data_IF_607753100795
#
_entry.id   IF_607753100795
#
_cell.length_a   1.000
_cell.length_b   1.000
_cell.length_c   1.000
_cell.angle_alpha   90.00
_cell.angle_beta   90.00
_cell.angle_gamma   90.00
#
_symmetry.space_group_name_H-M   'P 1'
#
loop_
_entity.id
_entity.type
_entity.pdbx_description
1 polymer ?
#
# COMPACT_ATOMS: atom_id res chain seq x y z
N UNK A 1 10.95 17.25 6.81
CA UNK A 1 9.39 18.18 6.81
C UNK A 1 8.97 17.76 7.91
N UNK A 2 8.63 18.88 8.71
CA UNK A 2 7.74 18.56 10.40
C UNK A 2 6.84 17.92 10.07
N UNK A 3 6.68 17.36 11.13
CA UNK A 3 5.21 16.73 11.57
C UNK A 3 3.81 17.27 10.86
N UNK A 4 3.46 18.41 10.76
CA UNK A 4 2.60 19.03 10.04
C UNK A 4 2.68 18.06 8.39
N UNK A 5 3.35 18.41 7.92
CA UNK A 5 3.80 18.24 5.97
C UNK A 5 3.86 17.06 6.21
N UNK A 6 4.00 16.29 6.86
CA UNK A 6 4.62 14.43 6.97
C UNK A 6 2.62 14.26 6.60
N UNK A 7 1.83 14.76 7.72
CA UNK A 7 0.49 14.15 8.02
C UNK A 7 -0.68 14.84 6.83
N UNK A 8 0.02 15.86 6.59
CA UNK A 8 -0.80 16.41 5.06
C UNK A 8 0.02 15.87 3.58
N UNK A 9 0.94 15.48 3.57
CA UNK A 9 1.16 14.28 2.66
C UNK A 9 1.04 13.14 2.41
N UNK A 10 0.68 12.54 3.74
CA UNK A 10 0.07 11.10 4.24
C UNK A 10 -1.24 11.37 3.59
N UNK A 11 -2.36 12.28 3.82
CA UNK A 11 -3.89 12.84 3.41
C UNK A 11 -3.44 12.74 2.00
N UNK A 12 -2.54 13.47 1.37
CA UNK A 12 -2.85 13.92 -0.14
C UNK A 12 -2.45 12.70 -0.95
N UNK A 13 -1.44 12.10 -0.37
CA UNK A 13 -0.94 10.87 -1.37
C UNK A 13 -1.93 9.68 -1.14
N UNK A 14 -3.05 9.58 0.19
CA UNK A 14 -3.91 8.45 -0.17
C UNK A 14 -4.89 8.97 -0.42
N UNK A 15 -5.43 10.24 -0.87
CA UNK A 15 -6.57 11.08 -1.65
C UNK A 15 -5.84 10.28 -3.10
N UNK A 16 -4.93 10.66 -4.12
CA UNK A 16 -3.97 10.63 -4.86
C UNK A 16 -4.08 9.13 -5.39
N UNK A 17 -3.75 8.27 -4.22
CA UNK A 17 -3.68 6.92 -4.68
C UNK A 17 -5.39 6.32 -5.12
N UNK A 18 -5.98 6.77 -4.42
CA UNK A 18 -7.85 5.63 -4.76
C UNK A 18 -7.79 6.01 -6.19
N UNK A 19 -7.53 7.74 -6.69
CA UNK A 19 -7.44 7.96 -7.62
C UNK A 19 -6.66 7.66 -8.86
N UNK A 20 -5.70 7.17 -8.76
CA UNK A 20 -4.64 6.50 -9.40
C UNK A 20 -5.16 5.29 -10.59
N UNK A 21 -5.66 4.36 -9.53
CA UNK A 21 -6.67 3.23 -10.10
C UNK A 21 -7.49 3.32 -10.98
N UNK A 22 -8.52 4.56 -10.48
CA UNK A 22 -9.32 5.07 -11.60
C UNK A 22 -8.96 5.54 -13.21
N UNK A 23 -7.54 6.19 -12.78
CA UNK A 23 -7.41 6.82 -13.94
C UNK A 23 -6.82 6.25 -15.28
N UNK A 24 -5.93 4.83 -14.19
CA UNK A 24 -5.48 3.99 -15.06
C UNK A 24 -6.89 3.03 -15.75
N UNK A 25 -7.49 2.82 -15.05
CA UNK A 25 -8.52 1.98 -15.58
C UNK A 25 -9.50 2.95 -16.90
N UNK A 26 -9.37 4.45 -16.63
CA UNK A 26 -10.26 5.48 -17.57
C UNK A 26 -9.69 5.54 -19.06
N UNK A 27 -7.85 5.59 -18.81
CA UNK A 27 -6.83 5.86 -19.32
C UNK A 27 -6.98 4.40 -20.32
N UNK A 28 -6.99 3.15 -20.02
CA UNK A 28 -6.86 2.04 -20.74
C UNK A 28 -8.32 1.71 -21.54
N UNK A 29 -8.61 1.66 -20.71
CA UNK A 29 -10.21 1.22 -21.24
C UNK A 29 -11.24 2.37 -22.07
N UNK A 30 -11.18 3.28 -21.41
CA UNK A 30 -11.68 4.38 -22.08
C UNK A 30 -11.30 4.67 -23.27
N UNK A 31 -9.60 5.69 -22.77
CA UNK A 31 -8.70 6.09 -23.81
C UNK A 31 -8.42 5.50 -24.70
N UNK A 32 -7.72 4.74 -24.79
CA UNK A 32 -7.39 3.72 -25.78
C UNK A 32 -7.87 2.78 -26.06
N UNK A 33 -9.13 2.31 -25.45
CA UNK A 33 -10.57 1.75 -25.83
C UNK A 33 -10.05 -0.22 -25.91
N UNK A 34 -8.50 -0.63 -25.36
CA UNK A 34 -8.55 -1.97 -24.90
C UNK A 34 -9.78 -2.31 -24.29
N UNK A 35 -10.35 -3.47 -24.60
CA UNK A 35 -11.31 -4.38 -23.96
C UNK A 35 -11.26 -5.04 -22.19
N UNK A 36 -11.96 -4.72 -21.49
CA UNK A 36 -11.75 -4.83 -20.50
C UNK A 36 -11.49 -6.84 -19.78
N UNK A 37 -12.07 -7.45 -21.17
CA UNK A 37 -12.29 -8.78 -21.12
C UNK A 37 -10.85 -9.66 -21.74
N UNK A 38 -10.40 -8.84 -22.41
CA UNK A 38 -9.23 -9.41 -23.11
C UNK A 38 -7.75 -9.36 -22.74
N UNK A 39 -6.97 -9.69 -22.61
CA UNK A 39 -5.54 -10.53 -21.83
C UNK A 39 -4.88 -9.43 -22.12
N UNK A 40 -4.91 -8.50 -23.47
CA UNK A 40 -3.81 -7.51 -23.75
C UNK A 40 -4.23 -6.32 -22.91
N UNK A 41 -5.68 -6.23 -22.72
CA UNK A 41 -6.18 -4.99 -22.02
C UNK A 41 -5.93 -4.96 -20.78
N UNK A 42 -5.60 -6.12 -19.86
CA UNK A 42 -5.12 -6.17 -18.76
C UNK A 42 -3.23 -5.89 -18.80
N UNK A 43 -3.21 -7.29 -19.70
CA UNK A 43 -1.53 -6.21 -19.34
C UNK A 43 -1.14 -5.12 -19.66
N UNK A 44 -1.43 -4.03 -20.39
CA UNK A 44 -1.84 -2.16 -20.80
C UNK A 44 -1.97 -2.13 -19.36
N UNK A 45 -3.08 -2.08 -18.67
CA UNK A 45 -3.34 -1.64 -17.29
C UNK A 45 -2.64 -2.05 -16.34
N UNK A 46 -2.17 -3.13 -16.11
CA UNK A 46 -0.71 -3.75 -15.25
C UNK A 46 0.78 -2.65 -15.75
N UNK A 47 0.74 -2.55 -16.96
CA UNK A 47 2.13 -1.67 -17.17
C UNK A 47 1.60 -0.22 -16.85
N UNK A 48 0.66 0.54 -17.24
CA UNK A 48 -0.03 1.84 -16.64
C UNK A 48 0.06 2.50 -14.67
N UNK A 49 -0.16 0.54 -14.56
CA UNK A 49 -0.03 0.54 -13.18
C UNK A 49 1.56 0.47 -12.49
N UNK A 50 2.28 -0.11 -12.69
CA UNK A 50 3.99 -0.07 -12.42
C UNK A 50 4.12 1.16 -12.44
N UNK A 51 3.78 2.05 -13.68
CA UNK A 51 4.14 3.48 -13.91
C UNK A 51 3.73 4.06 -12.91
N UNK A 52 2.38 4.19 -12.33
CA UNK A 52 1.81 4.54 -11.41
C UNK A 52 2.34 4.39 -10.28
N UNK A 53 2.78 3.19 -9.92
CA UNK A 53 3.77 2.93 -8.36
C UNK A 53 5.63 3.78 -8.60
N UNK A 54 6.00 3.71 -9.54
CA UNK A 54 7.25 4.96 -9.78
C UNK A 54 6.22 6.27 -9.82
N UNK A 55 5.57 6.87 -10.05
CA UNK A 55 5.02 8.13 -9.91
C UNK A 55 5.01 7.75 -8.27
N UNK A 56 4.33 7.30 -7.21
CA UNK A 56 4.05 7.54 -6.25
C UNK A 56 5.67 7.51 -5.01
N UNK A 57 6.33 6.50 -5.74
CA UNK A 57 7.31 6.30 -4.68
C UNK A 57 8.27 7.59 -5.07
N UNK A 58 8.25 8.11 -6.19
CA UNK A 58 8.75 9.65 -6.52
C UNK A 58 8.74 10.88 -5.77
N UNK A 59 6.64 10.50 -5.30
CA UNK A 59 6.15 11.18 -4.48
C UNK A 59 6.36 11.22 -2.80
N UNK A 60 6.56 10.40 -2.56
CA UNK A 60 7.19 9.71 -1.18
C UNK A 60 8.86 9.85 -1.27
N UNK A 61 9.22 9.87 -1.95
CA UNK A 61 10.24 11.02 -1.89
C UNK A 61 10.75 11.89 -1.94
N UNK A 62 10.28 12.84 -2.38
CA UNK A 62 9.69 14.31 -2.34
C UNK A 62 9.23 14.75 -1.19
N UNK A 63 7.91 14.14 -0.59
CA UNK A 63 7.61 14.26 0.58
C UNK A 63 8.13 13.72 1.47
N UNK A 64 9.62 13.28 1.31
CA UNK A 64 10.33 12.98 2.38
C UNK A 64 9.95 12.15 3.67
N UNK A 65 9.14 10.84 2.98
CA UNK A 65 8.46 9.74 4.14
C UNK A 65 6.77 10.17 4.04
N UNK A 66 6.29 10.88 3.08
CA UNK A 66 4.61 10.56 3.38
C UNK A 66 4.03 9.38 2.61
N UNK A 67 2.95 8.85 3.03
CA UNK A 67 2.71 7.25 3.18
C UNK A 67 1.14 7.58 2.86
N UNK A 68 0.65 6.26 2.12
CA UNK A 68 -0.56 6.51 1.47
C UNK A 68 -1.30 5.18 1.54
N UNK A 69 -0.54 4.13 2.99
CA UNK A 69 -0.94 2.36 3.29
C UNK A 69 -0.49 2.50 4.53
N UNK A 70 -1.74 1.93 5.29
CA UNK A 70 -1.46 1.81 6.77
C UNK A 70 -0.37 0.84 7.53
N UNK A 71 -0.28 -0.34 6.59
CA UNK A 71 0.90 -1.47 6.65
C UNK A 71 1.98 -0.55 6.47
N UNK A 72 2.32 0.30 5.61
CA UNK A 72 3.57 0.85 5.52
C UNK A 72 4.24 1.52 6.54
N UNK A 73 2.76 2.62 6.97
CA UNK A 73 2.80 3.28 8.05
C UNK A 73 3.04 2.73 9.29
N UNK A 74 2.53 1.71 9.68
CA UNK A 74 2.41 0.64 11.06
C UNK A 74 4.03 -0.42 11.04
N UNK A 75 4.57 -0.26 9.81
CA UNK A 75 5.82 -1.24 9.56
C UNK A 75 7.04 -0.42 10.18
N UNK A 76 6.73 1.41 9.65
CA UNK A 76 7.51 2.20 10.40
C UNK A 76 7.83 2.81 11.52
N UNK A 77 5.96 2.38 11.81
CA UNK A 77 5.98 3.47 13.32
C UNK A 77 6.69 2.05 14.84
N UNK A 78 6.03 1.29 14.38
CA UNK A 78 6.85 0.10 15.15
C UNK A 78 8.40 -0.36 14.81
N UNK A 79 9.18 -0.14 14.41
CA UNK A 79 10.26 -0.01 13.99
C UNK A 79 11.29 1.54 14.65
N UNK A 80 10.46 2.60 14.57
CA UNK A 80 11.20 3.68 14.85
C UNK A 80 11.09 3.69 16.11
N UNK A 81 10.51 3.55 17.00
CA UNK A 81 9.81 3.09 18.84
C UNK A 81 9.08 4.28 19.34
N UNK A 82 8.51 4.20 20.48
CA UNK A 82 7.28 4.06 21.22
C UNK A 82 6.34 5.78 20.91
N UNK A 83 7.28 6.93 20.67
CA UNK A 83 6.78 8.36 20.22
C UNK A 83 6.32 7.74 18.98
N UNK A 84 6.92 7.38 17.95
CA UNK A 84 6.83 7.46 16.36
C UNK A 84 5.70 6.46 16.50
N UNK A 85 5.69 5.28 16.73
CA UNK A 85 4.20 4.31 17.40
C UNK A 85 3.15 4.78 17.52
N UNK A 86 2.81 5.66 18.11
CA UNK A 86 1.63 6.22 18.66
C UNK A 86 1.37 7.23 17.70
N UNK A 87 2.10 8.19 17.75
CA UNK A 87 1.95 9.45 16.40
C UNK A 87 1.56 8.52 14.72
N UNK A 88 2.05 7.38 14.45
CA UNK A 88 1.96 6.89 13.59
C UNK A 88 0.28 6.05 13.66
N UNK A 89 -0.03 5.88 14.90
CA UNK A 89 -1.24 4.82 14.92
C UNK A 89 -2.27 5.88 15.04
N UNK A 90 -2.22 7.01 15.82
CA UNK A 90 -2.96 7.79 16.06
C UNK A 90 -3.15 9.15 15.06
N UNK A 91 -2.01 8.99 13.86
CA UNK A 91 -2.68 10.24 13.29
C UNK A 91 -1.89 10.43 12.13
N UNK A 92 -1.10 9.30 11.48
CA UNK A 92 -0.62 8.69 10.34
C UNK A 92 -1.71 8.49 9.71
N UNK A 93 -2.45 7.05 10.09
CA UNK A 93 -2.81 5.51 9.60
C UNK A 93 -4.59 6.65 9.67
N UNK A 94 -5.08 7.50 10.39
CA UNK A 94 -6.60 8.18 10.74
C UNK A 94 -6.52 8.97 9.15
N UNK A 95 -5.52 10.02 9.09
CA UNK A 95 -4.85 10.57 8.09
C UNK A 95 -4.75 10.46 6.38
N UNK A 96 -4.55 8.82 6.74
CA UNK A 96 -4.78 7.96 5.47
C UNK A 96 -5.58 7.84 4.91
N UNK A 97 -6.66 7.42 5.88
CA UNK A 97 -7.93 6.57 6.01
C UNK A 97 -9.00 7.82 5.32
N UNK A 98 -8.67 8.97 6.16
CA UNK A 98 -9.17 9.81 5.48
C UNK A 98 -9.18 10.43 4.23
N UNK A 99 -7.67 10.54 4.06
CA UNK A 99 -7.36 10.74 2.17
C UNK A 99 -8.32 10.44 1.39
N UNK A 100 -7.95 8.52 1.85
CA UNK A 100 -9.11 8.11 0.70
C UNK A 100 -10.48 7.64 1.08
N UNK A 101 -10.79 7.91 2.12
CA UNK A 101 -12.67 8.19 2.21
C UNK A 101 -12.97 9.58 1.03
N UNK A 102 -12.11 10.69 1.78
CA UNK A 102 -12.00 11.91 0.74
C UNK A 102 -12.22 11.75 -1.10
N UNK A 103 -11.12 10.96 -1.25
CA UNK A 103 -10.86 10.50 -2.74
C UNK A 103 -11.49 9.64 -3.62
N UNK A 104 -12.54 8.84 -2.86
CA UNK A 104 -13.41 7.50 -3.19
C UNK A 104 -14.49 7.98 -3.37
N UNK A 105 -15.05 9.26 -2.49
CA UNK A 105 -16.23 10.49 -2.48
C UNK A 105 -16.29 11.15 -3.42
N UNK A 106 -15.12 11.60 -3.39
CA UNK A 106 -14.93 12.48 -5.20
C UNK A 106 -14.79 11.71 -6.39
N UNK A 107 -14.17 10.61 -6.32
CA UNK A 107 -14.14 9.79 -7.57
C UNK A 107 -15.96 9.44 -7.56
N UNK A 108 -16.93 9.12 -6.90
CA UNK A 108 -18.04 8.75 -6.95
C UNK A 108 -18.91 9.78 -7.38
N UNK A 109 -18.63 11.13 -7.08
CA UNK A 109 -19.46 12.14 -7.58
C UNK A 109 -18.92 12.64 -8.50
N UNK A 110 -17.92 12.52 -9.33
CA UNK A 110 -17.36 12.33 -10.78
C UNK A 110 -17.93 11.47 -11.72
N UNK A 111 -17.81 10.48 -11.10
CA UNK A 111 -18.06 9.00 -12.03
C UNK A 111 -19.14 8.36 -11.50
N UNK A 112 -20.60 8.73 -11.40
CA UNK A 112 -21.03 7.92 -10.14
C UNK A 112 -21.24 6.51 -10.62
N UNK A 113 -21.05 5.90 -11.99
CA UNK A 113 -20.91 4.58 -12.44
C UNK A 113 -19.98 3.62 -12.41
N UNK A 114 -18.66 4.17 -11.69
CA UNK A 114 -17.21 3.34 -11.44
C UNK A 114 -17.52 2.68 -10.34
N UNK A 115 -16.78 1.58 -10.80
CA UNK A 115 -16.67 0.06 -9.90
C UNK A 115 -16.81 0.26 -8.26
N UNK A 116 -17.24 -0.66 -7.77
CA UNK A 116 -17.87 -1.13 -6.22
C UNK A 116 -16.25 -1.16 -5.96
N UNK A 117 -14.94 -1.05 -5.92
CA UNK A 117 -14.03 -1.37 -4.94
C UNK A 117 -13.87 -2.84 -5.05
N UNK A 118 -12.83 -3.52 -4.32
CA UNK A 118 -12.41 -4.97 -3.55
C UNK A 118 -13.93 -5.58 -3.10
N UNK A 119 -13.82 -6.64 -3.88
CA UNK A 119 -14.63 -7.53 -3.24
C UNK A 119 -14.42 -9.18 -2.83
N UNK A 120 -15.25 -9.46 -1.76
CA UNK A 120 -14.49 -11.33 -0.99
C UNK A 120 -15.53 -11.83 -2.03
N UNK A 121 -14.64 -13.16 -2.42
CA UNK A 121 -15.42 -14.07 -3.33
C UNK A 121 -15.13 -15.27 -2.13
N UNK A 122 -14.60 -15.69 -1.17
CA UNK A 122 -14.18 -16.76 -0.31
C UNK A 122 -15.18 -16.49 1.40
N UNK A 123 -14.90 -17.33 1.69
CA UNK A 123 -15.13 -17.16 3.21
C UNK A 123 -13.93 -15.95 4.11
N UNK A 124 -14.82 -15.77 5.10
CA UNK A 124 -13.98 -14.70 5.32
C UNK A 124 -12.81 -14.97 6.28
N UNK A 125 -12.69 -16.03 7.16
CA UNK A 125 -11.59 -16.49 7.37
C UNK A 125 -10.21 -16.92 6.15
N UNK A 126 -11.07 -17.81 5.33
CA UNK A 126 -10.28 -17.44 3.99
C UNK A 126 -9.58 -16.49 3.38
N UNK A 127 -10.51 -15.09 3.48
CA UNK A 127 -9.99 -13.97 2.75
C UNK A 127 -8.81 -13.25 4.23
N UNK A 128 -9.24 -13.30 5.32
CA UNK A 128 -8.03 -12.90 5.95
C UNK A 128 -7.22 -13.54 5.88
N UNK A 129 -6.90 -14.99 5.73
CA UNK A 129 -5.61 -15.62 5.48
C UNK A 129 -4.79 -14.97 4.41
N UNK A 130 -5.66 -15.27 3.46
CA UNK A 130 -5.26 -14.57 2.19
C UNK A 130 -4.88 -13.15 2.25
N UNK A 131 -5.28 -12.40 2.70
CA UNK A 131 -4.94 -10.73 2.78
C UNK A 131 -4.02 -10.71 3.86
N UNK A 132 -3.84 -11.53 4.70
CA UNK A 132 -2.52 -11.55 5.74
C UNK A 132 -1.16 -12.16 5.08
N UNK A 133 -1.55 -13.54 4.28
CA UNK A 133 -0.08 -13.70 4.16
C UNK A 133 0.44 -12.94 2.79
N UNK A 134 -0.47 -12.31 1.93
CA UNK A 134 -0.20 -11.18 1.08
C UNK A 134 0.71 -10.62 1.35
N UNK A 135 0.13 -10.07 2.20
CA UNK A 135 0.75 -8.52 3.41
C UNK A 135 2.08 -8.71 3.96
N UNK A 136 1.77 -10.12 4.45
CA UNK A 136 3.24 -10.27 5.17
C UNK A 136 4.33 -10.37 4.15
N UNK A 137 4.36 -11.30 2.95
CA UNK A 137 5.03 -10.99 2.01
C UNK A 137 5.70 -9.45 1.51
N UNK A 138 4.35 -8.66 1.04
CA UNK A 138 4.78 -7.52 0.74
C UNK A 138 5.51 -6.41 1.85
N UNK A 139 5.46 -6.85 3.20
CA UNK A 139 6.25 -6.18 4.15
C UNK A 139 7.42 -7.16 4.22
N UNK A 140 7.74 -8.05 4.24
CA UNK A 140 9.05 -8.78 4.41
C UNK A 140 9.67 -8.31 3.16
N UNK A 141 9.12 -8.12 2.23
CA UNK A 141 9.89 -7.44 0.61
C UNK A 141 10.61 -6.29 0.73
N UNK A 142 9.47 -5.08 1.16
CA UNK A 142 9.62 -3.79 1.50
C UNK A 142 10.82 -3.82 2.66
N UNK A 143 11.08 -4.33 4.07
CA UNK A 143 12.31 -4.42 4.56
C UNK A 143 13.16 -5.20 4.32
N UNK A 144 13.09 -5.92 3.73
CA UNK A 144 14.49 -6.53 2.76
C UNK A 144 14.96 -5.59 1.55
N UNK A 145 14.47 -5.33 1.02
CA UNK A 145 14.69 -4.19 -0.06
C UNK A 145 15.53 -2.99 0.18
N UNK A 146 14.57 -2.69 1.10
CA UNK A 146 15.23 -1.57 2.78
C UNK A 146 16.51 -1.71 2.98
N UNK A 147 17.16 -2.77 3.19
CA UNK A 147 18.29 -3.03 4.42
C UNK A 147 19.28 -3.48 2.91
N UNK A 148 18.96 -4.51 1.72
CA UNK A 148 19.95 -5.06 1.50
C UNK A 148 20.44 -4.29 -0.16
N UNK A 149 19.87 -3.37 -0.37
CA UNK A 149 19.71 -2.37 -2.05
C UNK A 149 19.95 -0.52 -1.31
N UNK A 150 20.66 -0.13 -0.37
CA UNK A 150 20.83 1.23 0.29
C UNK A 150 21.28 1.73 -0.82
N UNK A 151 20.75 3.12 -1.42
CA UNK A 151 20.44 4.14 -1.90
C UNK A 151 19.97 3.76 -3.55
N UNK A 152 19.83 2.74 -4.27
CA UNK A 152 19.41 2.57 -5.05
C UNK A 152 17.39 2.73 -5.18
N UNK A 153 17.50 3.94 -5.91
CA UNK A 153 15.70 4.36 -5.72
C UNK A 153 15.01 3.47 -6.72
N UNK A 154 15.62 3.41 -7.72
CA UNK A 154 14.93 2.41 -9.58
C UNK A 154 14.89 1.18 -9.25
N UNK A 155 15.71 0.66 -8.35
CA UNK A 155 15.72 -0.90 -8.54
C UNK A 155 14.32 -1.66 -7.45
N UNK A 156 14.63 -0.83 -6.15
CA UNK A 156 13.65 -0.88 -4.85
C UNK A 156 12.22 -0.74 -5.81
N UNK A 157 12.03 0.26 -6.19
CA UNK A 157 10.53 0.50 -7.02
C UNK A 157 10.75 -0.05 -7.99
N UNK A 158 11.80 -0.86 -8.77
CA UNK A 158 11.02 -1.69 -9.76
C UNK A 158 10.74 -2.98 -8.86
N UNK A 159 11.43 -3.85 -8.04
CA UNK A 159 11.29 -4.85 -7.52
C UNK A 159 10.14 -5.11 -6.78
N UNK A 160 9.86 -3.71 -5.63
CA UNK A 160 8.64 -3.64 -5.24
C UNK A 160 7.51 -3.65 -5.84
N UNK A 161 7.32 -2.61 -6.47
CA UNK A 161 6.58 -2.66 -7.88
C UNK A 161 5.74 -3.62 -9.12
N UNK A 162 6.78 -4.96 -9.60
CA UNK A 162 6.35 -5.71 -9.78
C UNK A 162 6.11 -7.36 -8.90
N UNK A 163 6.48 -7.22 -7.49
CA UNK A 163 6.12 -7.94 -6.20
C UNK A 163 4.68 -7.17 -6.02
N UNK A 164 4.40 -6.21 -5.72
CA UNK A 164 3.21 -5.75 -5.54
C UNK A 164 2.34 -6.33 -6.03
N UNK A 165 1.89 -6.00 -7.51
CA UNK A 165 1.33 -6.17 -9.01
C UNK A 165 1.02 -7.82 -8.77
N UNK A 166 2.17 -8.75 -8.74
CA UNK A 166 2.26 -10.27 -8.63
C UNK A 166 1.24 -10.57 -7.49
N UNK A 167 2.00 -10.07 -6.32
CA UNK A 167 0.59 -10.46 -5.02
C UNK A 167 -0.82 -10.16 -5.50
N UNK A 168 -1.12 -8.95 -5.68
CA UNK A 168 -2.43 -8.40 -6.35
C UNK A 168 -2.94 -8.74 -7.06
N UNK A 169 -2.21 -9.53 -8.19
CA UNK A 169 -3.06 -10.49 -9.60
C UNK A 169 -3.25 -11.79 -8.20
N UNK A 170 -2.07 -12.07 -7.41
CA UNK A 170 -2.17 -13.66 -6.82
C UNK A 170 -4.03 -13.48 -5.81
N UNK A 171 -4.02 -12.71 -5.41
CA UNK A 171 -5.29 -12.48 -4.61
C UNK A 171 -6.28 -11.87 -5.04
N UNK A 172 -6.49 -11.44 -6.42
CA UNK A 172 -7.27 -10.51 -6.70
C UNK A 172 -9.16 -11.47 -6.77
N UNK A 173 -8.74 -12.53 -7.19
CA UNK A 173 -10.17 -13.87 -7.56
C UNK A 173 -10.52 -13.97 -5.88
N UNK A 174 -9.76 -13.72 -4.79
CA UNK A 174 -10.02 -14.34 -3.87
C UNK A 174 -10.67 -12.86 -2.95
N UNK A 175 -9.92 -12.06 -2.96
CA UNK A 175 -9.96 -10.84 -1.83
C UNK A 175 -9.93 -9.45 -2.83
N UNK A 176 -9.61 -9.45 -3.96
CA UNK A 176 -9.31 -8.41 -4.91
C UNK A 176 -7.89 -7.75 -4.46
N UNK A 177 -6.89 -8.98 -3.61
CA UNK A 177 -5.69 -8.76 -3.67
C UNK A 177 -5.11 -7.43 -3.03
N UNK A 178 -5.58 -6.45 -2.32
CA UNK A 178 -5.66 -5.33 -1.71
C UNK A 178 -4.48 -4.93 -1.21
N UNK A 179 -4.10 -5.62 -0.19
CA UNK A 179 -2.81 -5.15 0.91
C UNK A 179 -2.39 -3.49 0.91
N UNK A 180 -3.59 -2.72 1.31
CA UNK A 180 -3.94 -1.19 1.61
C UNK A 180 -5.31 -1.04 2.46
N UNK A 181 -5.56 -1.52 3.76
CA UNK A 181 -6.32 -1.07 4.17
C UNK A 181 -7.32 0.48 4.27
N UNK A 182 -6.14 1.58 3.51
CA UNK A 182 -6.84 3.02 3.73
C UNK A 182 -7.70 3.13 2.71
N UNK A 183 -6.94 2.17 1.50
CA UNK A 183 -7.65 2.33 0.08
C UNK A 183 -8.82 1.35 -0.08
N UNK A 184 -9.02 0.42 0.80
CA UNK A 184 -10.18 -0.69 1.14
C UNK A 184 -11.35 0.66 1.62
N UNK A 185 -11.01 0.42 3.18
CA UNK A 185 -11.56 1.68 3.79
C UNK A 185 -12.54 2.75 3.56
N UNK A 186 -11.56 3.52 1.99
CA UNK A 186 -12.69 4.40 1.31
C UNK A 186 -13.87 3.99 0.79
N UNK A 187 -13.67 3.02 -0.16
CA UNK A 187 -14.40 1.91 -0.98
C UNK A 187 -15.33 1.59 0.07
N UNK A 188 -15.18 1.12 0.73
CA UNK A 188 -15.95 0.46 1.94
C UNK A 188 -16.94 1.74 2.55
N UNK A 189 -16.51 2.45 3.30
CA UNK A 189 -17.11 3.83 3.50
C UNK A 189 -18.24 4.41 3.01
N UNK A 190 -17.52 4.67 1.44
CA UNK A 190 -18.77 5.01 0.89
C UNK A 190 -19.86 3.91 0.56
N UNK A 191 -19.64 2.99 0.30
CA UNK A 191 -21.15 1.50 0.35
C UNK A 191 -21.66 1.74 1.89
N UNK A 192 -21.58 1.76 2.46
CA UNK A 192 -21.75 1.64 4.17
C UNK A 192 -21.42 0.65 4.62
N UNK A 193 -20.44 0.09 4.40
CA UNK A 193 -20.15 -1.39 4.23
C UNK A 193 -18.64 -1.76 5.77
N UNK A 194 -18.48 -0.26 5.78
CA UNK A 194 -16.88 -0.23 6.66
C UNK A 194 -16.86 -0.59 7.99
N UNK A 195 -18.17 -0.90 8.64
CA UNK A 195 -17.93 -1.66 9.57
C UNK A 195 -18.52 -3.06 9.98
N UNK A 196 -18.34 -3.83 8.37
CA UNK A 196 -18.70 -5.08 8.49
C UNK A 196 -18.04 -6.32 9.45
N UNK A 197 -18.24 -7.29 9.52
CA UNK A 197 -16.95 -8.03 9.88
C UNK A 197 -16.18 -8.52 8.80
N UNK A 198 -16.77 -8.55 7.84
CA UNK A 198 -15.97 -8.84 6.87
C UNK A 198 -14.84 -7.79 6.32
N UNK A 199 -15.16 -6.37 6.72
CA UNK A 199 -14.24 -5.30 6.57
C UNK A 199 -13.15 -5.25 7.18
N UNK A 200 -13.71 -5.88 8.32
CA UNK A 200 -12.95 -5.30 9.68
C UNK A 200 -11.49 -6.59 9.75
N UNK A 201 -12.37 -7.81 9.43
CA UNK A 201 -11.22 -9.17 9.84
C UNK A 201 -10.86 -9.60 8.81
N UNK A 202 -10.86 -9.19 7.35
CA UNK A 202 -10.30 -9.08 5.95
C UNK A 202 -9.26 -8.78 5.72
N UNK A 203 -9.95 -6.99 5.29
CA UNK A 203 -8.92 -5.68 5.18
C UNK A 203 -8.22 -4.96 5.72
N UNK A 204 -8.44 -5.33 7.07
CA UNK A 204 -7.83 -4.45 8.72
C UNK A 204 -7.29 -5.81 9.46
N UNK A 205 -8.16 -6.40 10.20
CA UNK A 205 -6.88 -7.10 10.87
C UNK A 205 -6.19 -8.40 10.92
N UNK A 206 -6.22 -8.72 9.91
CA UNK A 206 -5.10 -9.34 9.00
C UNK A 206 -3.83 -9.25 8.63
N UNK A 207 -3.95 -8.10 7.58
CA UNK A 207 -3.11 -7.59 7.08
C UNK A 207 -2.07 -6.94 8.73
N UNK A 208 -2.81 -6.22 9.36
CA UNK A 208 -2.08 -5.90 10.75
C UNK A 208 -1.41 -6.95 11.43
N UNK A 209 -1.96 -7.87 11.64
CA UNK A 209 -1.28 -8.99 12.57
C UNK A 209 -0.13 -9.64 11.22
N UNK A 210 -0.29 -9.80 9.98
CA UNK A 210 0.62 -10.01 9.57
C UNK A 210 1.44 -9.14 9.37
N UNK A 211 1.98 -7.55 9.14
CA UNK A 211 2.35 -6.59 9.65
C UNK A 211 3.05 -6.55 10.44
N UNK A 212 3.16 -7.14 11.62
CA UNK A 212 3.71 -6.64 12.87
C UNK A 212 4.61 -8.36 12.83
N UNK A 213 3.81 -9.54 12.69
CA UNK A 213 4.58 -10.90 12.22
C UNK A 213 5.78 -10.48 11.46
N UNK A 214 5.50 -9.75 10.08
CA UNK A 214 6.92 -9.85 9.40
C UNK A 214 7.79 -8.67 9.84
N UNK A 215 7.56 -7.64 10.58
CA UNK A 215 8.44 -6.68 11.15
C UNK A 215 9.38 -7.71 12.21
N UNK A 216 8.44 -8.09 13.26
CA UNK A 216 9.26 -9.28 14.17
C UNK A 216 10.23 -10.60 13.56
N UNK A 217 9.32 -11.13 12.39
CA UNK A 217 10.35 -12.11 12.14
C UNK A 217 11.16 -12.03 11.50
N UNK A 218 11.32 -10.64 10.71
CA UNK A 218 12.57 -10.03 9.59
C UNK A 218 13.57 -9.64 10.83
N UNK A 219 13.60 -9.30 12.34
CA UNK A 219 14.33 -8.50 13.31
C UNK A 219 14.85 -9.51 13.89
N UNK A 220 14.32 -10.97 13.90
CA UNK A 220 14.53 -12.13 14.87
C UNK A 220 15.45 -12.91 13.22
N UNK A 221 15.39 -13.11 12.88
CA UNK A 221 15.46 -13.69 11.51
C UNK A 221 17.07 -13.12 11.03
N UNK A 222 16.90 -11.65 10.65
CA UNK A 222 17.86 -10.96 9.75
C UNK A 222 18.66 -10.21 11.12
N UNK A 223 18.60 -10.12 12.30
CA UNK A 223 19.17 -9.31 12.87
C UNK A 223 19.79 -8.27 13.14
N UNK A 224 19.03 -7.10 13.26
CA UNK A 224 19.63 -5.40 13.27
C UNK A 224 21.53 -5.70 13.07
N UNK A 225 21.43 -4.53 11.97
CA UNK A 225 23.07 -4.33 11.96
C UNK A 225 23.12 -3.25 13.02
N UNK A 226 24.73 -3.99 13.66
CA UNK A 226 25.10 -3.16 14.93
C UNK A 226 25.57 -1.85 14.29
N UNK A 227 25.56 -0.73 15.96
CA UNK A 227 25.49 0.65 14.86
C UNK A 227 27.22 0.89 14.57
N UNK A 228 27.76 -0.66 14.54
CA UNK A 228 29.17 -0.82 14.03
C UNK A 228 29.23 -0.88 12.29
N UNK A 229 27.76 -1.72 11.72
CA UNK A 229 28.20 -2.02 10.56
C UNK A 229 27.46 -0.49 9.52
N UNK A 230 26.98 0.33 10.34
CA UNK A 230 26.43 1.47 9.74
C UNK A 230 27.39 2.12 9.30
N UNK A 231 28.55 2.57 9.57
CA UNK A 231 29.46 3.42 9.14
C UNK A 231 30.02 2.82 7.76
N UNK A 232 29.52 3.73 6.85
CA UNK A 232 30.24 3.66 5.40
C UNK A 232 32.39 3.19 5.28
N UNK A 233 32.33 2.56 5.54
CA UNK A 233 33.87 2.39 5.21
C UNK A 233 34.31 3.51 4.23
N UNK A 234 35.18 4.58 5.03
CA UNK A 234 35.35 5.61 4.38
C UNK A 234 36.77 4.79 3.20
N UNK A 235 36.10 5.27 2.02
CA UNK A 235 37.42 5.23 1.15
C UNK A 235 38.51 5.79 1.32
N UNK A 236 39.78 5.49 2.25
CA UNK A 236 40.89 5.29 1.97
C UNK A 236 41.27 4.97 0.24
N UNK A 237 42.06 6.23 -0.02
CA UNK A 237 42.58 7.11 -1.04
C UNK A 237 43.01 5.33 -2.08
#
# INVERSE_FOLDING_TARGET
MGRIGIVVSDLVLSFMWTWAGVLVNILVHGVLGFSRKDTTGEIVRYLFSVISMFVFAFLQKLSKGGLYNPLTALAAGVTGGFSNFIFTVLVRIPVEVLGSILGVKHIIHVFPEIGKGPKLNVAIHHGALTEGILTFFIVMLSLGLARKIPGSFFMKTWIGSIAKLTLHVLGADLTGGCMNPAAVMGWAYARGEHITQEHLLVYWLGPIKATLLAVWFFNVVFRPLTEEEEKPKAKTD
#
